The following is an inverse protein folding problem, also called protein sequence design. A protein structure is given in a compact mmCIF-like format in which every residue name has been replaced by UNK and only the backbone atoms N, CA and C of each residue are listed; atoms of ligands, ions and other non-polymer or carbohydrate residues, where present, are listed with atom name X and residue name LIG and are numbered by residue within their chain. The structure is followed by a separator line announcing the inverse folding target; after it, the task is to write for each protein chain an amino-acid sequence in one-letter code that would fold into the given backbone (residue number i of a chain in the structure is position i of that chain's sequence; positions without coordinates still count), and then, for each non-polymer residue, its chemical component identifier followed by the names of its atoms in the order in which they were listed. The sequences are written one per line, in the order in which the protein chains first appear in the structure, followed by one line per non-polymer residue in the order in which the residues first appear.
data_IF_875751646031
#
_entry.id   IF_875751646031
#
_cell.length_a   1.000
_cell.length_b   1.000
_cell.length_c   1.000
_cell.angle_alpha   90.00
_cell.angle_beta   90.00
_cell.angle_gamma   90.00
#
_symmetry.space_group_name_H-M   'P 1'
#
loop_
_entity.id
_entity.type
_entity.pdbx_description
1 polymer ?
#
# COMPACT_ATOMS: atom_id res chain seq x y z
N UNK A 1 33.46 -12.26 -11.00
CA UNK A 1 31.83 -12.68 -10.43
C UNK A 1 31.15 -11.38 -9.72
N UNK A 2 30.46 -10.55 -10.38
CA UNK A 2 30.34 -9.69 -11.58
C UNK A 2 29.98 -8.72 -11.04
N UNK A 3 30.28 -7.31 -11.26
CA UNK A 3 30.02 -5.53 -10.86
C UNK A 3 29.04 -5.29 -11.81
N UNK A 4 27.63 -5.19 -11.93
CA UNK A 4 26.96 -4.26 -13.13
C UNK A 4 26.99 -3.15 -12.48
N UNK A 5 27.41 -1.92 -13.48
CA UNK A 5 27.20 -0.35 -13.58
C UNK A 5 25.99 -0.06 -13.14
N UNK A 6 25.38 0.65 -12.75
CA UNK A 6 24.54 1.27 -12.81
C UNK A 6 24.00 2.07 -14.38
N UNK A 7 22.69 1.12 -14.52
CA UNK A 7 22.05 1.54 -15.53
C UNK A 7 20.94 2.84 -15.29
N UNK A 8 20.76 3.58 -16.48
CA UNK A 8 19.77 4.66 -16.09
C UNK A 8 18.29 4.33 -16.36
N UNK A 9 18.00 2.68 -16.25
CA UNK A 9 17.19 2.19 -16.09
C UNK A 9 16.92 1.21 -14.92
N UNK A 10 17.63 1.53 -13.68
CA UNK A 10 16.68 1.43 -12.33
C UNK A 10 15.41 0.99 -11.94
N UNK A 11 14.21 0.09 -12.16
CA UNK A 11 13.12 0.05 -11.57
C UNK A 11 12.98 0.90 -10.34
N UNK A 12 11.93 1.80 -9.97
CA UNK A 12 11.58 2.26 -8.83
C UNK A 12 10.80 1.30 -7.55
N UNK A 13 10.93 1.21 -6.81
CA UNK A 13 10.34 0.45 -5.53
C UNK A 13 8.93 0.55 -6.06
N UNK A 14 7.97 1.49 -6.66
CA UNK A 14 6.71 1.09 -7.03
C UNK A 14 6.61 -0.16 -8.41
N UNK A 15 7.46 0.21 -9.41
CA UNK A 15 7.50 -0.86 -10.04
C UNK A 15 8.19 -1.96 -9.54
N UNK A 16 8.61 -2.25 -8.62
CA UNK A 16 8.88 -3.24 -8.22
C UNK A 16 8.09 -4.36 -7.13
N UNK A 17 6.97 -3.52 -6.85
CA UNK A 17 5.44 -4.32 -6.36
C UNK A 17 4.63 -4.72 -7.49
N UNK A 18 4.68 -4.21 -8.37
CA UNK A 18 4.25 -4.78 -9.91
C UNK A 18 4.17 -5.89 -9.82
N UNK A 19 5.74 -6.09 -9.72
CA UNK A 19 6.30 -7.41 -10.34
C UNK A 19 5.89 -7.93 -9.51
N UNK A 20 5.64 -8.36 -8.48
CA UNK A 20 5.11 -9.35 -7.35
C UNK A 20 3.37 -9.15 -7.09
N UNK A 21 2.33 -8.41 -8.29
CA UNK A 21 1.22 -7.98 -8.11
C UNK A 21 0.35 -7.41 -6.94
N UNK A 22 1.25 -6.39 -7.06
CA UNK A 22 0.94 -5.52 -5.94
C UNK A 22 0.62 -3.73 -6.61
N UNK A 23 0.00 -3.44 -6.49
CA UNK A 23 -0.66 -1.92 -6.67
C UNK A 23 0.21 -1.02 -6.41
N UNK A 24 1.36 0.28 -6.63
CA UNK A 24 1.95 0.97 -6.44
C UNK A 24 1.48 1.84 -5.23
N UNK A 25 0.16 1.88 -4.91
CA UNK A 25 -0.48 2.32 -3.81
C UNK A 25 -0.43 1.91 -2.38
N UNK A 26 0.79 0.59 -2.30
CA UNK A 26 1.54 -0.34 -1.26
C UNK A 26 2.07 1.34 -0.01
N UNK A 27 3.06 2.03 -1.45
CA UNK A 27 3.97 3.03 -0.78
C UNK A 27 3.15 4.40 -0.91
N UNK A 28 3.34 5.08 0.08
CA UNK A 28 2.94 6.49 0.10
C UNK A 28 4.20 7.37 -0.90
N UNK A 29 3.73 7.94 -1.71
CA UNK A 29 4.72 8.99 -2.38
C UNK A 29 6.01 9.62 -1.71
N UNK A 30 6.88 9.17 -2.75
CA UNK A 30 8.40 9.79 -1.79
C UNK A 30 9.14 8.84 -1.28
N UNK A 31 9.36 7.54 -1.88
CA UNK A 31 10.56 6.41 -1.50
C UNK A 31 11.81 7.15 -2.39
N UNK A 32 12.81 7.17 -1.35
CA UNK A 32 14.30 7.74 -1.65
C UNK A 32 15.43 6.48 -1.98
N UNK A 33 14.77 5.26 -2.11
CA UNK A 33 15.39 4.19 -2.35
C UNK A 33 15.04 2.88 -1.73
N UNK A 34 15.25 1.48 -2.08
CA UNK A 34 15.51 0.63 -1.56
C UNK A 34 15.94 -0.66 -1.83
N UNK A 35 16.05 -1.67 -0.96
CA UNK A 35 17.33 -3.25 -1.43
C UNK A 35 15.91 -3.91 -1.72
N UNK A 36 16.13 -5.27 -2.36
CA UNK A 36 15.96 -6.12 -2.46
C UNK A 36 16.55 -7.31 -3.11
N UNK A 37 16.53 -8.07 -2.18
CA UNK A 37 17.46 -9.53 -2.44
C UNK A 37 15.96 -10.60 -3.22
N UNK A 38 16.27 -10.39 -4.73
CA UNK A 38 15.25 -11.37 -5.44
C UNK A 38 15.03 -12.15 -5.02
N UNK A 39 16.41 -13.36 -4.89
CA UNK A 39 16.32 -14.82 -4.72
C UNK A 39 15.82 -15.47 -3.43
N UNK A 40 15.81 -14.01 -2.47
CA UNK A 40 15.00 -14.38 -1.05
C UNK A 40 13.69 -13.67 -0.46
N UNK A 41 13.52 -12.56 -1.43
CA UNK A 41 12.15 -11.51 -1.15
C UNK A 41 12.68 -10.77 -0.27
N UNK A 42 13.42 -10.89 1.08
CA UNK A 42 14.07 -9.70 1.47
C UNK A 42 13.72 -8.45 0.95
N UNK A 43 13.21 -7.32 1.55
CA UNK A 43 13.37 -6.33 1.32
C UNK A 43 13.34 -5.30 1.67
N UNK A 44 14.03 -3.89 1.56
CA UNK A 44 13.79 -2.80 2.58
C UNK A 44 13.31 -1.52 1.90
N UNK A 45 12.74 -0.50 2.36
CA UNK A 45 12.18 0.79 1.53
C UNK A 45 12.62 2.04 2.32
N UNK A 46 13.08 3.13 1.87
CA UNK A 46 13.31 4.04 2.47
C UNK A 46 12.72 5.60 2.10
N UNK A 47 12.31 6.17 3.52
CA UNK A 47 11.88 7.31 3.47
C UNK A 47 12.59 8.54 3.92
N UNK A 48 12.41 9.91 3.91
CA UNK A 48 13.14 10.62 5.00
C UNK A 48 13.00 10.85 6.24
N UNK A 49 11.46 10.80 6.14
CA UNK A 49 10.34 11.09 7.58
C UNK A 49 9.66 9.40 7.76
N UNK A 50 8.75 9.90 8.93
CA UNK A 50 7.25 9.18 9.36
C UNK A 50 6.50 9.84 8.28
N UNK A 51 5.54 8.57 7.91
CA UNK A 51 4.68 9.18 6.39
C UNK A 51 3.25 8.95 7.25
N UNK A 52 2.11 9.66 7.39
CA UNK A 52 1.11 9.32 7.91
C UNK A 52 -0.02 9.74 7.18
N UNK A 53 -1.40 9.19 7.04
CA UNK A 53 -2.61 9.74 6.04
C UNK A 53 -3.36 8.75 6.16
N UNK A 54 -4.75 8.95 6.15
CA UNK A 54 -6.09 8.23 6.13
C UNK A 54 -5.98 7.37 4.46
N UNK A 55 -6.31 6.29 4.30
CA UNK A 55 -6.67 5.02 3.13
C UNK A 55 -8.03 5.72 2.70
N UNK A 56 -9.07 5.19 4.38
CA UNK A 56 -10.34 6.09 3.96
C UNK A 56 -10.44 6.16 5.34
N UNK A 57 -11.83 7.06 5.13
CA UNK A 57 -12.14 7.92 5.98
C UNK A 57 -11.53 7.83 7.55
N UNK A 58 -11.54 7.14 8.49
CA UNK A 58 -11.15 6.35 9.85
C UNK A 58 -9.70 5.66 9.95
N UNK A 59 -9.49 5.36 8.48
CA UNK A 59 -8.38 4.18 8.64
C UNK A 59 -7.02 4.73 8.29
N UNK A 60 -6.43 4.86 9.19
CA UNK A 60 -5.59 6.04 9.10
C UNK A 60 -4.02 4.94 9.35
N UNK A 61 -2.78 5.13 8.37
CA UNK A 61 -1.98 4.42 7.89
C UNK A 61 -0.67 5.32 8.58
N UNK A 62 0.59 4.17 9.08
CA UNK A 62 1.75 5.10 9.61
C UNK A 62 3.22 4.52 8.68
N UNK A 63 3.86 4.68 8.41
CA UNK A 63 4.91 4.49 7.64
C UNK A 63 5.85 5.03 8.42
N UNK A 64 6.80 3.59 9.01
CA UNK A 64 8.56 4.78 9.41
C UNK A 64 9.44 4.76 8.09
N UNK A 65 10.26 5.62 8.47
CA UNK A 65 11.40 6.38 7.56
C UNK A 65 12.15 4.98 6.82
N UNK A 66 12.09 3.86 7.85
CA UNK A 66 12.10 2.26 7.12
C UNK A 66 11.17 1.14 6.89
N UNK A 67 10.68 0.59 6.02
CA UNK A 67 9.94 -0.33 6.15
C UNK A 67 10.70 -1.84 5.63
N UNK A 68 10.64 -2.84 6.54
CA UNK A 68 11.37 -3.80 6.02
C UNK A 68 10.41 -5.29 5.60
N UNK A 69 10.46 -6.51 5.57
CA UNK A 69 9.80 -7.84 5.20
C UNK A 69 10.43 -8.12 4.17
N UNK A 70 9.45 -9.37 3.78
CA UNK A 70 9.80 -10.39 2.91
C UNK A 70 8.44 -10.19 1.94
N UNK A 71 8.87 -10.10 0.27
CA UNK A 71 8.06 -9.65 -0.67
C UNK A 71 8.18 -11.48 -1.20
N UNK A 72 6.83 -11.78 -2.04
CA UNK A 72 6.73 -13.15 -2.58
C UNK A 72 5.28 -12.13 -3.77
N UNK A 73 4.56 -13.21 -4.63
CA UNK A 73 4.08 -12.79 -5.48
C UNK A 73 2.60 -12.88 -4.82
N UNK A 74 1.86 -11.66 -4.75
CA UNK A 74 0.65 -11.44 -4.22
C UNK A 74 0.57 -11.23 -2.45
N UNK A 75 1.68 -11.15 -1.72
CA UNK A 75 2.12 -11.08 -0.45
C UNK A 75 3.54 -10.77 -0.04
N UNK A 76 3.15 -9.75 1.01
CA UNK A 76 4.18 -8.88 1.96
C UNK A 76 3.97 -9.40 3.34
N UNK A 77 5.41 -10.17 4.32
CA UNK A 77 4.97 -10.67 5.34
C UNK A 77 6.27 -10.28 5.93
N UNK A 78 5.71 -10.72 7.38
CA UNK A 78 7.14 -10.31 8.25
C UNK A 78 7.40 -8.59 8.46
N UNK A 79 6.32 -8.29 7.89
CA UNK A 79 6.39 -6.62 7.92
C UNK A 79 6.84 -5.76 9.14
N UNK A 80 7.73 -4.85 8.92
CA UNK A 80 8.30 -3.87 9.79
C UNK A 80 7.75 -2.64 9.68
N UNK A 81 7.58 -1.67 10.23
CA UNK A 81 7.19 -0.58 9.91
C UNK A 81 6.31 0.07 9.29
N UNK A 82 5.03 -0.30 9.37
CA UNK A 82 3.70 -0.12 8.70
C UNK A 82 3.06 -0.42 9.99
N UNK A 83 2.42 0.65 10.22
CA UNK A 83 1.00 0.71 10.71
C UNK A 83 -0.40 1.45 10.87
N UNK A 84 -1.33 0.82 11.03
CA UNK A 84 -3.14 1.15 11.30
C UNK A 84 -2.90 1.80 12.79
N UNK A 85 -4.33 2.79 12.79
CA UNK A 85 -4.61 3.04 14.23
C UNK A 85 -6.37 2.30 14.48
N UNK A 86 -6.17 1.57 15.50
CA UNK A 86 -6.82 0.97 16.21
C UNK A 86 -7.18 1.53 17.42
N UNK A 87 -8.85 2.28 17.57
CA UNK A 87 -8.86 3.11 18.63
C UNK A 87 -7.95 4.17 19.11
N UNK A 88 -7.01 4.15 20.01
CA UNK A 88 -6.28 4.70 20.86
C UNK A 88 -4.88 4.41 20.29
N UNK A 89 -4.47 3.44 19.92
CA UNK A 89 -3.17 2.47 19.74
C UNK A 89 -2.79 2.23 18.44
N UNK A 90 -1.62 2.34 17.66
CA UNK A 90 -0.97 2.29 16.69
C UNK A 90 -0.45 0.33 16.49
N UNK A 91 -1.17 -0.31 15.69
CA UNK A 91 -0.57 -1.97 15.59
C UNK A 91 -0.15 -1.88 14.71
N UNK A 92 0.86 -2.58 14.33
CA UNK A 92 2.01 -3.01 13.18
C UNK A 92 1.46 -3.88 12.61
N UNK A 93 1.03 -3.67 11.09
CA UNK A 93 0.55 -4.20 10.35
C UNK A 93 2.05 -5.22 9.24
N UNK A 94 1.87 -6.49 9.98
CA UNK A 94 2.92 -7.81 9.66
C UNK A 94 2.69 -8.45 8.70
N UNK A 95 1.58 -8.81 8.26
CA UNK A 95 1.21 -8.96 6.84
C UNK A 95 0.50 -8.35 5.83
N UNK A 96 0.37 -8.41 4.34
CA UNK A 96 -0.51 -7.90 3.15
C UNK A 96 -0.29 -9.03 2.28
N UNK A 97 -1.78 -9.59 2.01
CA UNK A 97 -1.96 -10.19 1.36
C UNK A 97 -2.92 -9.90 0.02
N UNK A 98 -2.72 -10.38 -1.01
CA UNK A 98 -3.85 -10.33 -2.38
C UNK A 98 -4.59 -11.76 -2.53
N UNK A 99 -5.90 -10.91 -1.95
CA UNK A 99 -6.67 -12.41 -2.23
C UNK A 99 -7.56 -11.90 -3.36
N UNK A 100 -7.50 -12.46 -4.76
CA UNK A 100 -8.77 -11.35 -5.90
C UNK A 100 -8.50 -10.23 -6.18
N UNK A 101 -9.40 -9.95 -5.34
CA UNK A 101 -10.10 -8.15 -5.75
C UNK A 101 -10.00 -7.40 -4.55
N UNK A 102 -9.56 -8.05 -3.88
CA UNK A 102 -9.53 -7.29 -2.01
C UNK A 102 -7.71 -7.66 -1.75
N UNK A 103 -7.56 -6.43 -1.14
CA UNK A 103 -6.14 -6.79 0.02
C UNK A 103 -6.39 -6.88 1.27
N UNK A 104 -5.16 -7.60 1.88
CA UNK A 104 -5.83 -8.02 3.55
C UNK A 104 -4.62 -7.62 4.23
N UNK A 105 -5.14 -6.39 5.01
CA UNK A 105 -3.91 -6.04 6.00
C UNK A 105 -4.04 -6.78 7.32
N UNK A 106 -2.94 -7.25 7.51
CA UNK A 106 -3.07 -8.30 9.07
C UNK A 106 -2.33 -7.15 10.43
N UNK A 107 -2.65 -7.31 11.10
CA UNK A 107 -1.84 -7.06 12.21
C UNK A 107 -1.66 -8.38 13.47
N UNK A 108 -1.51 -9.83 13.21
CA UNK A 108 -1.17 -10.91 13.41
C UNK A 108 -2.54 -11.73 14.01
N UNK A 109 -3.22 -11.02 15.05
CA UNK A 109 -4.45 -12.19 15.30
C UNK A 109 -5.53 -11.51 14.58
N UNK A 110 -6.02 -10.46 14.06
CA UNK A 110 -7.02 -9.60 13.00
C UNK A 110 -6.69 -8.82 11.89
N UNK A 111 -7.30 -8.72 10.64
CA UNK A 111 -7.39 -8.26 9.49
C UNK A 111 -8.20 -7.55 9.67
N UNK A 112 -8.12 -7.05 8.33
CA UNK A 112 -9.26 -5.81 7.37
C UNK A 112 -8.61 -6.31 6.02
N UNK A 113 -10.20 -6.01 5.02
CA UNK A 113 -10.28 -6.28 3.72
C UNK A 113 -10.54 -5.15 3.09
N UNK A 114 -9.59 -4.21 2.04
CA UNK A 114 -10.00 -3.40 1.39
C UNK A 114 -10.25 -4.05 -0.17
N UNK A 115 -11.14 -3.25 -1.08
CA UNK A 115 -10.52 -3.40 -2.37
C UNK A 115 -9.61 -3.14 -2.92
N UNK A 116 -9.28 -3.66 -3.83
CA UNK A 116 -7.84 -3.53 -4.64
C UNK A 116 -7.64 -2.14 -5.08
N UNK A 117 -8.81 -1.55 -5.93
CA UNK A 117 -8.92 -0.19 -6.10
C UNK A 117 -8.48 1.10 -5.46
N UNK A 118 -8.39 1.19 -3.93
CA UNK A 118 -7.69 1.83 -2.80
C UNK A 118 -6.27 1.97 -3.03
N UNK A 119 -5.46 1.04 -3.76
CA UNK A 119 -4.26 0.76 -3.80
C UNK A 119 -3.70 1.04 -5.51
N UNK A 120 -4.33 1.38 -6.02
CA UNK A 120 -4.39 2.03 -7.68
C UNK A 120 -3.40 2.84 -7.62
N UNK A 121 -3.56 4.34 -6.57
CA UNK A 121 -2.54 5.36 -6.62
C UNK A 121 -2.09 5.16 -5.22
N UNK A 122 -0.30 6.13 -5.55
CA UNK A 122 0.45 5.78 -3.93
C UNK A 122 -0.47 7.53 -3.73
N UNK A 123 -0.35 7.38 -2.25
CA UNK A 123 -1.54 8.08 -1.11
C UNK A 123 -0.16 9.14 -1.19
N UNK A 124 -0.52 10.66 -1.16
CA UNK A 124 0.75 11.88 -0.49
C UNK A 124 0.75 11.36 0.58
N UNK A 125 2.39 12.23 1.37
CA UNK A 125 2.27 11.97 2.99
C UNK A 125 1.48 13.28 4.01
N UNK A 126 0.16 13.18 4.98
CA UNK A 126 -0.28 13.92 5.16
C UNK A 126 -1.93 13.90 4.87
N UNK A 127 -1.84 14.54 3.29
CA UNK A 127 -2.92 14.72 3.02
C UNK A 127 -3.62 13.78 2.41
N UNK A 128 -2.87 12.21 2.02
CA UNK A 128 -3.45 11.07 1.39
C UNK A 128 -3.90 11.61 0.07
N UNK A 129 -4.88 11.36 -0.61
CA UNK A 129 -5.66 11.61 -1.74
C UNK A 129 -5.37 12.72 -2.14
N UNK A 130 -5.92 13.34 -0.43
CA UNK A 130 -6.85 15.27 -0.74
C UNK A 130 -5.79 16.10 -1.11
N UNK A 131 -4.73 15.69 -1.68
CA UNK A 131 -3.59 17.22 -1.38
C UNK A 131 -3.86 18.31 -2.53
N UNK A 132 -4.77 18.39 -3.30
CA UNK A 132 -5.43 18.72 -4.68
C UNK A 132 -6.27 20.16 -4.11
N UNK A 133 -6.82 20.33 -2.84
CA UNK A 133 -7.85 21.32 -2.69
C UNK A 133 -9.22 20.98 -3.56
N UNK A 134 -9.66 20.09 -4.25
CA UNK A 134 -10.87 19.63 -4.82
C UNK A 134 -11.18 18.27 -4.14
N UNK A 135 -12.68 18.11 -3.73
CA UNK A 135 -13.50 17.10 -3.73
C UNK A 135 -13.97 16.45 -4.91
N UNK A 136 -12.92 15.67 -5.80
CA UNK A 136 -13.37 14.88 -6.64
C UNK A 136 -14.11 13.50 -6.08
N UNK A 137 -15.60 14.14 -5.36
CA UNK A 137 -16.02 12.87 -4.95
C UNK A 137 -16.69 12.28 -6.77
N UNK A 138 -15.66 10.92 -6.85
CA UNK A 138 -16.27 9.89 -7.66
C UNK A 138 -17.95 10.07 -7.17
N UNK A 139 -18.58 10.04 -7.60
CA UNK A 139 -19.71 9.95 -7.76
C UNK A 139 -20.13 8.12 -8.28
N UNK A 140 -19.07 7.21 -6.74
CA UNK A 140 -19.68 5.99 -7.64
C UNK A 140 -21.40 5.69 -7.14
N UNK A 141 -22.01 5.86 -9.15
CA UNK A 141 -23.09 5.49 -8.80
C UNK A 141 -23.48 4.06 -8.71
N UNK A 142 -24.43 3.88 -7.69
CA UNK A 142 -24.55 2.29 -7.21
C UNK A 142 -25.45 1.70 -8.40
N UNK A 143 -24.57 0.04 -9.17
CA UNK A 143 -25.29 -0.49 -10.00
C UNK A 143 -26.87 -1.05 -9.67
N UNK A 144 -27.04 -0.95 -8.18
CA UNK A 144 -28.18 -1.41 -7.75
C UNK A 144 -29.31 -0.82 -7.56
N UNK A 145 -30.00 -0.38 -8.40
CA UNK A 145 -31.18 0.59 -8.52
C UNK A 145 -32.06 -0.29 -9.70
N UNK A 146 -32.74 -1.65 -9.75
CA UNK A 146 -33.55 -2.43 -10.51
C UNK A 146 -35.05 -1.40 -10.32
N UNK A 147 -35.27 -0.82 -11.20
CA UNK A 147 -36.78 0.16 -11.37
C UNK A 147 -38.03 -1.21 -11.71
N UNK A 148 -37.98 -1.26 -10.08
CA UNK A 148 -39.84 -2.24 -10.58
C UNK A 148 -40.62 -0.72 -11.04
N UNK A 149 -41.54 -0.95 -11.85
CA UNK A 149 -42.33 -0.64 -12.24
C UNK A 149 -43.27 -1.50 -12.52
N UNK A 150 -44.40 -1.85 -11.74
CA UNK A 150 -45.70 -3.06 -12.32
C UNK A 150 -46.84 -2.35 -13.22
N UNK A 151 -47.17 -3.23 -13.77
CA UNK A 151 -48.25 -2.93 -14.49
C UNK A 151 -49.40 -2.26 -13.67
#
# INVERSE_FOLDING_TARGET
MGTRVLEDGSRTAYEVLEDYYFPVGHLPKGVKGYDLNITRGKFSVYFNDTCSFSLESSYQLKYMPTVKGYISNGKLSSLEGVYTRLFLVWMEIVEILRSEDDIVLSVGVMSSAFPIDYFEESPQCGCGFQCGGGQVSKLRTNPFLYPYEGN
#
